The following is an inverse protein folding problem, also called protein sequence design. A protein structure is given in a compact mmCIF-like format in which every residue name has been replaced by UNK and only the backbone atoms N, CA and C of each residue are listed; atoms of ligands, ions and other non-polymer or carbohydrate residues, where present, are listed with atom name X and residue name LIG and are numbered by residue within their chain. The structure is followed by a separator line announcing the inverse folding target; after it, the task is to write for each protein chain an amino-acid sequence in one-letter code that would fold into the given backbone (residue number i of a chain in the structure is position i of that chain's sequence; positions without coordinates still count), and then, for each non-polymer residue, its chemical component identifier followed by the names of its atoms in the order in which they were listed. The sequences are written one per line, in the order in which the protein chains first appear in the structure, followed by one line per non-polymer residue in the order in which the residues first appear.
data_IF_784935652253
#
_entry.id   IF_784935652253
#
_cell.length_a   1.000
_cell.length_b   1.000
_cell.length_c   1.000
_cell.angle_alpha   90.00
_cell.angle_beta   90.00
_cell.angle_gamma   90.00
#
_symmetry.space_group_name_H-M   'P 1'
#
loop_
_entity.id
_entity.type
_entity.pdbx_description
1 polymer ?
#
# COMPACT_ATOMS: atom_id res chain seq x y z
N UNK A 1 9.07 -18.69 -8.10
CA UNK A 1 8.55 -17.48 -6.61
C UNK A 1 7.83 -18.37 -5.66
N UNK A 2 7.51 -18.52 -4.90
CA UNK A 2 6.52 -18.79 -3.67
C UNK A 2 6.04 -17.72 -3.03
N UNK A 3 4.79 -17.90 -2.54
CA UNK A 3 4.14 -17.26 -1.77
C UNK A 3 3.05 -17.29 -0.88
N UNK A 4 3.18 -16.36 0.18
CA UNK A 4 1.97 -16.86 1.72
C UNK A 4 0.57 -17.05 1.20
N UNK A 5 0.09 -16.45 0.22
CA UNK A 5 -0.86 -16.64 -0.19
C UNK A 5 -1.73 -16.00 -1.19
N UNK A 6 -2.73 -16.49 -1.97
CA UNK A 6 -3.66 -16.20 -3.60
C UNK A 6 -3.67 -15.00 -3.65
N UNK A 7 -3.69 -14.16 -3.05
CA UNK A 7 -3.92 -12.52 -3.13
C UNK A 7 -2.51 -11.57 -3.55
N UNK A 8 -1.70 -12.42 -3.62
CA UNK A 8 -0.02 -12.18 -4.45
C UNK A 8 -0.03 -12.56 -5.45
N UNK A 9 0.10 -11.83 -6.31
CA UNK A 9 0.10 -12.08 -7.75
C UNK A 9 0.94 -11.09 -8.32
N UNK A 10 1.82 -11.59 -9.86
CA UNK A 10 2.31 -10.99 -10.53
C UNK A 10 1.43 -9.97 -11.34
N UNK A 11 1.84 -8.68 -11.49
CA UNK A 11 1.27 -7.50 -12.21
C UNK A 11 2.07 -7.44 -13.85
N UNK A 12 1.60 -6.78 -14.96
CA UNK A 12 2.20 -6.43 -15.92
C UNK A 12 2.06 -4.35 -15.43
N UNK A 13 3.25 -4.47 -15.50
CA UNK A 13 3.65 -2.78 -14.93
C UNK A 13 4.52 -2.26 -16.56
N UNK A 14 3.91 -1.43 -17.20
CA UNK A 14 4.21 -0.96 -18.72
C UNK A 14 4.50 0.41 -18.33
N UNK A 15 4.57 0.86 -16.89
CA UNK A 15 5.15 1.98 -16.67
C UNK A 15 6.45 2.69 -17.16
N UNK A 16 7.43 2.03 -17.12
CA UNK A 16 8.91 2.37 -17.95
C UNK A 16 9.19 1.40 -18.36
N UNK A 17 9.88 1.44 -19.28
CA UNK A 17 11.25 1.13 -20.43
C UNK A 17 12.55 0.38 -19.61
N UNK A 18 12.37 0.92 -18.08
CA UNK A 18 12.98 0.11 -17.28
C UNK A 18 13.26 -1.23 -16.47
N UNK A 19 11.38 -1.42 -16.48
CA UNK A 19 10.88 -2.51 -15.99
C UNK A 19 11.15 -3.84 -16.89
N UNK A 20 11.68 -5.00 -16.18
CA UNK A 20 12.15 -6.20 -17.11
C UNK A 20 11.58 -7.58 -16.57
N UNK A 21 11.22 -8.23 -18.07
CA UNK A 21 11.31 -7.66 -19.13
C UNK A 21 10.41 -6.79 -19.47
N UNK A 22 10.57 -5.20 -20.74
CA UNK A 22 9.93 -4.50 -21.07
C UNK A 22 9.48 -4.52 -22.32
N UNK A 23 8.27 -4.49 -22.63
CA UNK A 23 7.53 -4.33 -23.81
C UNK A 23 6.47 -3.00 -24.07
N UNK A 24 6.50 -2.25 -24.83
CA UNK A 24 5.44 -1.43 -25.47
C UNK A 24 3.96 -2.10 -26.01
N UNK A 25 4.29 -3.24 -26.69
CA UNK A 25 3.32 -3.97 -27.18
C UNK A 25 2.99 -5.76 -26.64
N UNK A 26 3.86 -6.24 -25.79
CA UNK A 26 3.10 -7.10 -25.02
C UNK A 26 3.02 -7.40 -23.97
N UNK A 27 1.92 -7.58 -23.20
CA UNK A 27 2.02 -7.45 -21.55
C UNK A 27 2.72 -8.62 -20.63
N UNK A 28 3.89 -8.57 -20.65
CA UNK A 28 4.35 -9.42 -19.35
C UNK A 28 4.09 -9.44 -18.01
N UNK A 29 3.99 -9.98 -17.45
CA UNK A 29 4.17 -10.12 -15.84
C UNK A 29 5.11 -10.01 -15.75
N UNK A 30 5.67 -8.37 -15.37
CA UNK A 30 7.51 -8.54 -14.89
C UNK A 30 7.25 -7.67 -14.33
N UNK A 31 6.69 -7.69 -12.92
CA UNK A 31 6.55 -6.83 -11.45
C UNK A 31 5.77 -7.82 -10.53
N UNK A 32 6.27 -8.36 -9.09
CA UNK A 32 5.58 -8.48 -8.17
C UNK A 32 5.13 -7.63 -7.24
N UNK A 33 3.65 -7.57 -6.52
CA UNK A 33 3.44 -7.00 -5.39
C UNK A 33 2.87 -6.03 -5.48
N UNK A 34 3.03 -4.69 -5.36
CA UNK A 34 2.16 -3.26 -5.33
C UNK A 34 1.43 -3.35 -3.79
N UNK A 35 -0.27 -2.95 -4.48
CA UNK A 35 -1.35 -3.00 -3.49
C UNK A 35 -1.41 -4.70 -2.51
N UNK A 36 -1.29 -5.61 -3.51
CA UNK A 36 -1.52 -7.19 -3.52
C UNK A 36 -0.56 -7.53 -2.39
N UNK A 37 0.49 -6.81 -1.92
CA UNK A 37 1.61 -7.53 -1.14
C UNK A 37 1.75 -6.50 0.05
N UNK A 38 1.16 -6.00 0.44
CA UNK A 38 0.57 -4.98 1.82
C UNK A 38 0.62 -5.09 3.04
N UNK A 39 -0.31 -6.42 3.17
CA UNK A 39 -0.58 -6.99 4.62
C UNK A 39 0.73 -7.33 5.58
N UNK A 40 0.29 -7.44 6.78
CA UNK A 40 1.10 -7.80 7.66
C UNK A 40 1.15 -9.17 7.36
N UNK A 41 2.61 -9.70 7.90
CA UNK A 41 2.83 -11.33 7.00
C UNK A 41 2.55 -11.83 6.02
N UNK A 42 2.30 -11.12 5.09
CA UNK A 42 2.16 -11.55 3.21
C UNK A 42 3.94 -12.33 3.60
N UNK A 43 4.08 -13.02 2.27
CA UNK A 43 5.77 -13.27 1.85
C UNK A 43 5.64 -13.39 0.47
N UNK A 44 7.01 -13.18 -0.15
CA UNK A 44 7.22 -13.95 -1.68
C UNK A 44 8.57 -14.59 -1.03
N UNK A 45 8.76 -15.25 -1.23
CA UNK A 45 10.10 -16.49 -1.50
C UNK A 45 10.71 -16.97 -2.34
N UNK A 46 11.88 -16.58 -2.92
CA UNK A 46 12.62 -16.89 -3.95
C UNK A 46 13.77 -17.84 -3.99
N UNK A 47 14.08 -18.95 -4.74
CA UNK A 47 15.30 -19.63 -5.08
C UNK A 47 16.11 -19.07 -5.73
N UNK A 48 17.61 -19.15 -5.02
CA UNK A 48 18.80 -18.29 -5.80
C UNK A 48 19.87 -19.53 -5.98
N UNK A 49 19.94 -19.69 -7.00
CA UNK A 49 21.00 -20.91 -7.04
C UNK A 49 22.67 -20.50 -7.40
N UNK A 50 23.10 -20.36 -6.35
CA UNK A 50 24.87 -20.42 -6.16
C UNK A 50 25.82 -20.64 -6.86
N UNK A 51 26.37 -20.49 -7.91
CA UNK A 51 27.31 -21.17 -9.01
C UNK A 51 28.42 -21.70 -8.17
N UNK A 52 28.49 -20.78 -6.92
CA UNK A 52 30.11 -21.51 -6.45
C UNK A 52 30.32 -20.78 -4.49
N UNK A 53 31.24 -21.36 -3.87
CA UNK A 53 31.02 -20.61 -2.33
C UNK A 53 31.41 -19.63 -2.43
N UNK A 54 31.01 -18.42 -1.75
CA UNK A 54 31.85 -16.93 -1.57
C UNK A 54 30.95 -15.66 -1.10
N UNK A 55 31.76 -14.79 -0.77
CA UNK A 55 31.19 -13.35 -0.44
C UNK A 55 29.74 -12.94 -1.59
N UNK A 56 28.83 -12.43 -1.42
CA UNK A 56 27.95 -12.38 -2.37
C UNK A 56 27.23 -11.01 -1.42
N UNK A 57 26.78 -9.79 -2.93
CA UNK A 57 25.95 -8.70 -2.13
C UNK A 57 24.50 -8.71 -3.00
N UNK A 58 23.73 -8.57 -2.31
CA UNK A 58 21.93 -9.09 -2.98
C UNK A 58 21.30 -7.50 -2.88
N UNK A 59 20.87 -7.06 -4.14
CA UNK A 59 19.87 -5.84 -4.80
C UNK A 59 18.82 -6.23 -4.90
N UNK A 60 17.90 -5.47 -4.49
CA UNK A 60 16.30 -5.37 -4.48
C UNK A 60 16.23 -4.10 -5.77
N UNK A 61 15.82 -4.10 -7.05
CA UNK A 61 14.92 -3.39 -7.95
C UNK A 61 13.57 -3.39 -7.40
N UNK A 62 13.24 -2.23 -7.31
CA UNK A 62 12.03 -1.97 -6.64
C UNK A 62 11.68 -1.05 -6.78
N UNK A 63 9.73 -0.70 -6.55
CA UNK A 63 9.10 1.21 -6.42
C UNK A 63 8.22 1.00 -5.46
N UNK A 64 8.14 1.79 -4.72
CA UNK A 64 7.26 2.00 -3.55
C UNK A 64 6.49 3.44 -3.74
N UNK A 65 5.23 3.55 -4.53
CA UNK A 65 4.43 4.94 -5.42
C UNK A 65 3.10 5.30 -4.80
N UNK A 66 3.26 4.62 -3.80
CA UNK A 66 1.75 4.36 -3.01
C UNK A 66 1.42 5.42 -1.56
N UNK A 67 3.10 5.38 -1.27
CA UNK A 67 3.14 5.99 0.51
C UNK A 67 3.74 7.09 0.22
N UNK A 68 3.50 8.30 0.02
CA UNK A 68 4.27 9.47 -0.49
C UNK A 68 4.27 9.98 1.31
N UNK A 69 5.79 10.01 1.44
CA UNK A 69 6.50 10.62 2.61
C UNK A 69 6.32 9.32 4.07
N UNK A 70 6.29 8.18 3.71
CA UNK A 70 6.58 7.01 4.29
C UNK A 70 6.93 5.84 3.26
N UNK A 71 7.84 4.78 4.54
CA UNK A 71 9.08 3.74 4.18
C UNK A 71 7.90 2.46 3.75
N UNK A 72 8.01 1.63 3.37
CA UNK A 72 7.59 0.29 3.31
C UNK A 72 8.58 -0.42 4.04
N UNK A 73 8.45 -1.56 4.95
CA UNK A 73 9.33 -2.23 5.53
C UNK A 73 8.86 -3.97 4.94
N UNK A 74 10.50 -4.64 5.20
CA UNK A 74 10.38 -5.82 4.91
C UNK A 74 11.19 -6.86 5.46
N UNK A 75 10.85 -7.75 6.42
CA UNK A 75 11.82 -8.27 7.34
C UNK A 75 12.88 -9.47 5.23
N UNK A 76 13.83 -9.72 5.71
CA UNK A 76 14.56 -9.98 4.62
C UNK A 76 15.04 -11.95 4.99
N UNK A 77 14.85 -12.63 5.09
CA UNK A 77 16.16 -13.96 5.42
C UNK A 77 16.75 -14.67 4.41
N UNK A 78 17.37 -15.78 4.91
CA UNK A 78 18.14 -16.14 4.12
C UNK A 78 18.11 -17.30 4.52
N UNK A 79 17.68 -18.35 4.47
CA UNK A 79 17.65 -20.04 5.01
C UNK A 79 16.92 -19.81 6.18
N UNK A 80 16.05 -19.43 6.46
CA UNK A 80 14.96 -18.87 7.43
C UNK A 80 15.46 -17.74 8.28
N UNK A 81 17.09 -17.38 8.55
CA UNK A 81 17.94 -17.00 9.06
C UNK A 81 17.97 -14.93 8.68
N UNK A 82 17.24 -14.30 9.65
CA UNK A 82 18.25 -12.72 9.31
C UNK A 82 19.63 -12.68 9.49
N UNK A 83 20.76 -12.64 8.87
CA UNK A 83 22.21 -12.81 9.02
C UNK A 83 22.36 -11.52 9.60
N UNK A 84 21.55 -10.25 9.77
CA UNK A 84 22.13 -9.07 9.99
C UNK A 84 20.53 -8.52 10.80
N UNK A 85 20.85 -7.65 11.54
CA UNK A 85 19.79 -7.20 12.55
C UNK A 85 18.80 -6.40 11.92
N UNK A 86 19.39 -5.36 11.00
CA UNK A 86 18.36 -4.22 10.02
C UNK A 86 17.80 -4.78 8.94
N UNK A 87 18.10 -6.43 8.68
CA UNK A 87 17.29 -7.08 7.82
C UNK A 87 16.17 -7.70 8.46
N UNK A 88 16.08 -7.46 9.86
CA UNK A 88 14.41 -7.48 10.39
C UNK A 88 13.44 -6.89 9.78
N UNK A 89 13.87 -5.66 9.95
CA UNK A 89 12.96 -4.17 9.45
C UNK A 89 13.81 -3.46 7.82
N UNK A 90 14.40 -3.91 7.10
CA UNK A 90 14.87 -3.23 5.75
C UNK A 90 13.85 -2.73 5.18
N UNK A 91 14.30 -1.74 4.52
CA UNK A 91 13.24 -0.11 4.71
C UNK A 91 13.69 0.06 3.16
N UNK A 92 12.21 0.66 2.82
CA UNK A 92 12.13 0.70 1.05
C UNK A 92 11.43 1.99 1.41
N UNK A 93 12.16 2.95 1.23
CA UNK A 93 11.54 4.51 0.54
C UNK A 93 11.07 4.61 -0.25
N UNK A 94 10.02 5.79 -0.17
CA UNK A 94 9.12 6.19 -1.28
C UNK A 94 10.27 6.29 -2.67
N UNK A 95 9.77 5.77 -3.74
CA UNK A 95 10.00 6.09 -4.79
C UNK A 95 8.99 5.94 -5.73
N UNK A 96 8.75 6.88 -6.82
CA UNK A 96 7.66 7.03 -7.98
C UNK A 96 8.36 6.09 -8.97
N UNK A 97 9.76 5.84 -9.15
CA UNK A 97 10.24 5.08 -10.43
C UNK A 97 11.04 4.15 -9.84
N UNK A 98 11.12 2.87 -10.56
CA UNK A 98 12.17 1.71 -10.42
C UNK A 98 13.58 1.97 -9.54
N UNK A 99 13.99 1.65 -8.39
CA UNK A 99 15.65 2.04 -8.28
C UNK A 99 15.98 0.65 -7.50
N UNK A 100 17.13 0.71 -7.63
CA UNK A 100 18.58 -0.53 -6.76
C UNK A 100 18.40 0.23 -5.50
N UNK A 101 18.18 -1.07 -4.47
CA UNK A 101 18.70 -1.23 -3.35
C UNK A 101 19.67 -1.98 -3.22
N UNK A 102 21.17 -1.79 -2.77
CA UNK A 102 21.88 -2.65 -2.21
C UNK A 102 21.73 -2.97 -1.16
N UNK A 103 21.31 -4.30 -0.29
CA UNK A 103 21.37 -4.65 1.17
C UNK A 103 22.10 -4.05 2.38
N UNK A 104 22.27 -3.04 2.80
CA UNK A 104 23.58 -2.03 3.64
C UNK A 104 23.34 -2.19 5.05
N UNK A 105 24.14 -2.22 5.41
CA UNK A 105 24.42 -1.88 6.82
C UNK A 105 23.80 -0.24 6.98
N UNK A 106 23.83 -0.02 8.91
CA UNK A 106 23.83 1.00 8.83
C UNK A 106 24.32 2.72 8.75
N UNK A 107 25.87 2.36 8.44
CA UNK A 107 26.48 3.10 7.57
C UNK A 107 26.46 3.22 6.16
N UNK A 108 25.74 2.60 5.46
CA UNK A 108 25.38 2.26 3.90
C UNK A 108 26.19 1.20 3.22
N UNK A 109 26.92 0.99 3.85
CA UNK A 109 28.54 -0.26 3.26
C UNK A 109 27.48 -1.00 3.05
N UNK A 110 27.60 -1.93 1.66
CA UNK A 110 27.06 -3.01 1.38
C UNK A 110 27.11 -4.41 2.05
N UNK A 111 26.46 -5.00 2.39
CA UNK A 111 26.13 -5.89 3.53
C UNK A 111 26.77 -7.40 2.66
N UNK A 112 27.65 -8.14 3.39
CA UNK A 112 28.42 -9.47 2.25
C UNK A 112 27.69 -10.61 2.82
N UNK A 113 26.96 -11.41 2.22
CA UNK A 113 26.57 -12.73 2.81
C UNK A 113 27.60 -13.86 2.05
N UNK A 114 27.80 -14.49 2.72
CA UNK A 114 28.11 -15.67 2.78
C UNK A 114 27.50 -16.59 2.48
N UNK A 115 27.32 -17.69 0.83
CA UNK A 115 26.65 -17.95 0.82
C UNK A 115 27.67 -19.57 -0.25
N UNK A 116 27.26 -20.98 0.20
CA UNK A 116 27.77 -22.12 0.12
C UNK A 116 26.91 -22.05 -1.75
N UNK A 117 27.85 -22.76 -2.69
CA UNK A 117 27.48 -23.07 -3.93
C UNK A 117 26.65 -23.90 -3.42
N UNK A 118 24.61 -23.68 -4.06
CA UNK A 118 23.88 -24.54 -4.33
C UNK A 118 23.06 -23.67 -4.09
N UNK A 119 21.64 -24.33 -4.02
CA UNK A 119 20.18 -23.46 -3.44
C UNK A 119 20.12 -23.57 -2.51
N UNK A 120 20.06 -21.83 -2.47
CA UNK A 120 19.27 -21.05 -1.32
C UNK A 120 18.13 -20.56 -1.35
N UNK A 121 17.40 -20.23 0.15
CA UNK A 121 16.20 -19.82 0.12
C UNK A 121 16.04 -18.05 0.44
N UNK A 122 15.85 -17.22 -0.47
CA UNK A 122 15.78 -15.61 0.06
C UNK A 122 14.09 -15.40 0.10
N UNK A 123 13.76 -15.22 1.61
CA UNK A 123 12.33 -14.88 1.69
C UNK A 123 12.12 -12.75 1.90
N UNK A 124 10.86 -12.16 1.50
CA UNK A 124 11.01 -11.17 2.22
C UNK A 124 9.13 -10.99 2.58
N UNK A 125 9.32 -10.94 4.18
CA UNK A 125 8.02 -10.60 4.68
C UNK A 125 7.22 -9.42 4.95
N UNK A 126 6.45 -9.12 4.93
CA UNK A 126 5.66 -7.85 5.45
C UNK A 126 5.80 -7.43 7.02
N UNK A 127 6.58 -6.47 7.01
CA UNK A 127 6.10 -5.76 8.73
C UNK A 127 6.50 -4.70 8.61
N UNK A 128 5.69 -3.90 10.02
CA UNK A 128 5.53 -2.93 10.28
C UNK A 128 6.87 -1.45 10.43
N UNK A 129 7.64 -2.65 10.40
CA UNK A 129 9.27 -1.26 10.69
C UNK A 129 8.49 -0.69 12.09
N UNK A 130 9.23 0.19 11.85
CA UNK A 130 9.75 1.78 13.32
C UNK A 130 7.79 2.18 13.66
N UNK A 131 6.86 2.14 13.01
CA UNK A 131 5.79 2.38 13.41
C UNK A 131 4.71 1.38 14.10
N UNK A 132 5.23 0.38 14.08
CA UNK A 132 5.09 -0.88 14.86
C UNK A 132 5.26 -0.52 16.52
N UNK A 133 5.98 0.25 17.06
CA UNK A 133 6.10 0.73 18.36
C UNK A 133 4.76 1.79 18.51
N UNK A 134 4.53 2.56 17.77
CA UNK A 134 3.68 3.57 18.41
C UNK A 134 1.89 3.32 17.71
N UNK A 135 1.84 2.58 16.80
CA UNK A 135 0.20 2.26 15.87
C UNK A 135 -0.89 2.05 17.24
N UNK A 136 -0.10 0.82 17.78
CA UNK A 136 -1.00 0.24 18.86
C UNK A 136 -1.56 1.18 19.68
N UNK A 137 -0.50 1.95 20.01
CA UNK A 137 -1.04 3.50 21.03
C UNK A 137 -2.01 4.58 20.50
N UNK A 138 -1.84 4.85 19.10
CA UNK A 138 -2.48 5.43 18.20
C UNK A 138 -4.13 4.71 18.13
N UNK A 139 -4.49 3.48 18.23
CA UNK A 139 -5.22 2.75 17.61
C UNK A 139 -6.31 2.65 19.04
N UNK A 140 -5.64 2.25 20.61
CA UNK A 140 -6.12 2.55 21.88
C UNK A 140 -6.81 4.27 21.98
N UNK A 141 -5.50 5.13 21.47
CA UNK A 141 -6.16 6.67 21.21
C UNK A 141 -7.62 6.79 20.46
N UNK A 142 -7.70 5.96 19.48
CA UNK A 142 -8.79 5.96 18.40
C UNK A 142 -9.71 5.51 19.27
N UNK A 143 -10.11 4.15 19.96
CA UNK A 143 -11.20 4.26 20.47
C UNK A 143 -11.66 4.76 21.52
N UNK A 144 -10.43 5.29 22.69
CA UNK A 144 -10.66 6.31 23.42
C UNK A 144 -12.21 7.47 22.97
N UNK A 145 -11.59 8.20 22.37
CA UNK A 145 -11.97 9.16 21.41
C UNK A 145 -13.03 9.10 20.51
N UNK A 146 -13.37 7.77 20.33
CA UNK A 146 -14.78 7.27 19.88
C UNK A 146 -15.54 7.03 21.46
N UNK A 147 -15.14 6.37 21.93
CA UNK A 147 -15.59 6.30 23.08
C UNK A 147 -16.29 7.52 23.65
N UNK A 148 -15.23 8.87 24.19
CA UNK A 148 -15.91 10.48 24.21
C UNK A 148 -17.00 10.59 23.71
N UNK A 149 -17.11 10.50 22.10
CA UNK A 149 -18.06 10.87 20.69
C UNK A 149 -19.35 10.46 21.39
N UNK A 150 -19.48 8.98 21.68
CA UNK A 150 -20.28 8.31 21.79
C UNK A 150 -21.07 8.52 23.51
N UNK A 151 -20.19 9.16 24.77
CA UNK A 151 -20.76 9.44 26.08
C UNK A 151 -21.48 11.11 25.55
N UNK A 152 -21.15 11.77 24.56
CA UNK A 152 -21.50 13.26 24.91
C UNK A 152 -22.85 13.17 23.63
N UNK A 153 -22.96 12.34 22.58
CA UNK A 153 -23.89 12.43 22.07
C UNK A 153 -25.29 11.01 22.71
N UNK A 154 -24.73 10.70 23.86
CA UNK A 154 -25.25 10.22 24.99
C UNK A 154 -26.25 11.42 25.64
N UNK A 155 -25.69 12.58 25.88
CA UNK A 155 -26.69 13.54 26.42
C UNK A 155 -26.88 14.49 25.52
N UNK A 156 -25.95 14.63 24.53
CA UNK A 156 -26.28 15.93 23.65
C UNK A 156 -27.24 15.48 22.34
N UNK A 157 -27.38 14.41 22.47
CA UNK A 157 -28.04 13.37 20.72
C UNK A 157 -27.09 14.03 19.66
N UNK A 158 -26.98 12.99 18.65
CA UNK A 158 -26.19 13.18 17.47
C UNK A 158 -26.47 14.38 16.80
N UNK A 159 -27.56 15.23 16.62
CA UNK A 159 -27.69 16.74 16.50
C UNK A 159 -28.17 17.90 17.22
N UNK A 160 -26.95 18.30 17.88
CA UNK A 160 -27.40 19.07 19.31
C UNK A 160 -27.38 20.46 18.73
N UNK A 161 -28.14 20.75 20.00
CA UNK A 161 -28.65 22.50 19.63
C UNK A 161 -27.61 22.98 20.14
N UNK A 162 -26.92 23.83 19.07
CA UNK A 162 -25.82 24.72 19.49
C UNK A 162 -25.67 25.46 20.43
N UNK A 163 -27.03 26.41 20.52
CA UNK A 163 -27.45 27.39 21.20
C UNK A 163 -27.67 27.19 22.59
N UNK A 164 -27.84 25.50 23.06
CA UNK A 164 -28.26 25.13 24.53
C UNK A 164 -26.82 24.63 24.53
N UNK A 165 -26.75 25.15 26.50
CA UNK A 165 -25.43 25.04 27.04
C UNK A 165 -26.13 23.33 27.92
N UNK A 166 -25.62 22.59 27.70
CA UNK A 166 -25.34 20.79 27.74
C UNK A 166 -24.63 20.43 29.33
N UNK A 167 -24.17 21.75 29.80
CA UNK A 167 -23.40 21.56 31.24
C UNK A 167 -22.42 20.12 30.87
N UNK A 168 -21.74 19.85 30.05
CA UNK A 168 -21.01 18.72 29.87
C UNK A 168 -20.05 18.18 30.72
N UNK A 169 -19.38 19.59 31.36
CA UNK A 169 -18.71 18.82 32.79
C UNK A 169 -19.13 19.10 33.39
N UNK A 170 -20.00 19.21 34.20
CA UNK A 170 -21.34 18.75 35.11
C UNK A 170 -21.89 17.56 35.20
N UNK A 171 -22.63 17.26 33.73
CA UNK A 171 -23.08 15.72 33.31
C UNK A 171 -22.15 14.58 33.11
N UNK A 172 -21.14 14.54 32.82
CA UNK A 172 -20.30 13.86 31.79
C UNK A 172 -18.57 14.10 31.99
N UNK A 173 -18.21 14.38 33.85
CA UNK A 173 -16.96 15.12 34.19
C UNK A 173 -15.92 13.78 34.13
N UNK A 174 -16.13 12.50 34.07
CA UNK A 174 -15.01 11.60 33.55
C UNK A 174 -14.68 11.74 32.27
N UNK A 175 -15.59 11.90 31.39
CA UNK A 175 -15.45 12.19 30.21
C UNK A 175 -14.82 13.27 29.66
N UNK A 176 -15.08 14.35 30.26
CA UNK A 176 -13.99 16.00 30.02
C UNK A 176 -12.70 15.48 30.53
N UNK A 177 -12.38 14.77 31.50
CA UNK A 177 -11.02 14.17 32.29
C UNK A 177 -10.47 13.33 31.06
N UNK A 178 -10.94 12.71 30.28
CA UNK A 178 -10.43 11.95 29.20
C UNK A 178 -10.14 12.46 27.94
N UNK A 179 -10.53 13.86 27.82
CA UNK A 179 -10.57 14.76 26.76
C UNK A 179 -8.71 15.09 26.86
N UNK A 180 -8.76 15.53 27.85
CA UNK A 180 -7.24 16.33 28.76
C UNK A 180 -6.06 14.97 28.79
N UNK A 181 -6.40 13.84 29.01
CA UNK A 181 -5.96 12.48 29.02
C UNK A 181 -5.15 12.35 27.76
N UNK A 182 -6.45 11.99 26.46
CA UNK A 182 -6.34 11.91 24.86
C UNK A 182 -5.69 13.02 23.83
N UNK A 183 -5.73 14.51 24.61
CA UNK A 183 -4.92 15.40 23.98
C UNK A 183 -3.38 15.37 24.63
N UNK A 184 -3.05 14.79 25.70
CA UNK A 184 -1.42 14.39 26.27
C UNK A 184 -0.83 13.44 25.63
N UNK A 185 -1.59 12.23 25.65
CA UNK A 185 -1.16 11.25 24.88
C UNK A 185 -0.66 11.26 23.06
N UNK A 186 -1.95 12.02 22.33
CA UNK A 186 -1.39 12.76 21.05
C UNK A 186 -0.55 13.19 21.11
N UNK A 187 0.09 14.22 21.88
CA UNK A 187 1.15 15.10 21.80
C UNK A 187 2.36 14.26 21.70
N UNK A 188 2.57 13.53 22.31
CA UNK A 188 3.44 12.05 22.40
C UNK A 188 3.30 11.43 21.16
N UNK A 189 2.09 10.87 20.68
CA UNK A 189 2.55 10.13 19.62
C UNK A 189 2.70 10.97 18.29
N UNK A 190 2.37 12.24 18.07
CA UNK A 190 2.71 13.02 17.01
C UNK A 190 4.25 12.92 17.00
N UNK A 191 4.75 13.50 17.96
CA UNK A 191 6.39 13.76 18.27
C UNK A 191 6.80 12.51 17.68
N UNK A 192 6.71 11.40 18.15
CA UNK A 192 7.39 9.90 17.75
C UNK A 192 6.89 9.98 15.95
N UNK A 193 5.80 9.79 15.54
CA UNK A 193 5.34 10.03 14.25
C UNK A 193 5.67 10.80 13.37
N UNK A 194 5.89 11.79 13.72
CA UNK A 194 6.88 12.90 13.53
C UNK A 194 8.25 12.36 12.78
N UNK A 195 8.69 11.91 14.20
CA UNK A 195 10.06 11.39 13.60
C UNK A 195 10.00 10.55 12.62
N UNK A 196 9.33 9.25 13.16
CA UNK A 196 9.48 8.46 12.27
C UNK A 196 9.50 8.12 10.72
N UNK A 197 8.55 9.43 10.58
CA UNK A 197 7.70 9.58 8.90
C UNK A 197 8.15 11.08 8.52
N UNK A 198 9.27 11.82 8.75
CA UNK A 198 9.39 12.78 8.53
C UNK A 198 8.52 13.91 8.31
N UNK A 199 7.07 14.25 8.83
CA UNK A 199 5.98 14.87 8.71
C UNK A 199 5.69 14.78 7.58
N UNK A 200 5.03 13.74 7.67
CA UNK A 200 3.58 12.80 6.52
C UNK A 200 2.39 13.40 6.71
N UNK A 201 1.63 13.05 5.79
CA UNK A 201 0.09 13.24 5.79
C UNK A 201 -0.91 12.74 6.74
N UNK A 202 -0.36 12.05 7.41
CA UNK A 202 -0.46 11.33 9.04
C UNK A 202 -0.03 12.19 10.16
N UNK A 203 0.78 12.76 10.33
CA UNK A 203 1.08 13.80 10.97
C UNK A 203 -0.05 15.02 11.03
N UNK A 204 -0.32 15.30 10.06
CA UNK A 204 -1.36 16.37 9.77
C UNK A 204 -2.53 16.22 10.18
N UNK A 205 -3.32 14.57 10.20
CA UNK A 205 -4.43 14.36 10.54
C UNK A 205 -4.52 13.97 12.51
N UNK A 206 -3.43 13.66 12.77
CA UNK A 206 -3.08 13.46 14.38
C UNK A 206 -3.18 15.16 14.90
N UNK A 207 -2.51 16.11 14.38
CA UNK A 207 -2.19 17.65 14.46
C UNK A 207 -3.35 18.26 14.78
N UNK A 208 -4.58 18.07 13.68
CA UNK A 208 -6.09 18.40 13.63
C UNK A 208 -6.95 17.84 14.83
N UNK A 209 -6.29 17.00 15.11
CA UNK A 209 -7.53 16.23 16.89
C UNK A 209 -6.36 16.83 17.82
N UNK A 210 -5.22 16.67 17.55
CA UNK A 210 -4.70 17.31 18.95
C UNK A 210 -5.49 18.82 19.06
N UNK A 211 -4.97 19.69 18.08
CA UNK A 211 -6.01 20.65 18.35
C UNK A 211 -7.42 21.34 18.49
N UNK A 212 -7.91 20.28 18.40
CA UNK A 212 -9.52 20.30 18.42
C UNK A 212 -9.54 19.43 19.73
N UNK A 213 -8.77 18.87 20.19
CA UNK A 213 -9.30 18.37 21.65
C UNK A 213 -8.33 19.24 23.02
N UNK A 214 -7.46 19.93 22.30
CA UNK A 214 -7.16 21.33 23.10
C UNK A 214 -8.11 22.28 23.20
N UNK A 215 -9.07 22.34 21.90
CA UNK A 215 -10.22 23.28 21.81
C UNK A 215 -10.90 22.89 23.23
N UNK A 216 -11.33 21.68 23.23
CA UNK A 216 -12.77 21.13 23.49
C UNK A 216 -12.10 21.07 25.14
N UNK A 217 -10.70 20.81 25.24
CA UNK A 217 -10.54 20.96 26.95
C UNK A 217 -10.85 22.20 27.73
N UNK A 218 -9.90 23.88 26.48
CA UNK A 218 -10.19 24.55 26.99
C UNK A 218 -11.83 25.72 27.68
N UNK A 219 -12.71 24.76 26.62
CA UNK A 219 -13.95 25.44 26.26
C UNK A 219 -14.99 24.04 26.11
N UNK A 220 -15.42 23.05 27.12
CA UNK A 220 -16.43 22.20 27.00
C UNK A 220 -17.90 22.33 25.87
N UNK A 221 -17.73 23.39 26.12
CA UNK A 221 -19.10 23.83 25.43
C UNK A 221 -18.99 24.14 23.13
N UNK A 222 -17.91 24.24 23.09
CA UNK A 222 -17.85 24.03 21.87
C UNK A 222 -17.72 22.85 21.36
N UNK A 223 -17.66 21.82 22.44
CA UNK A 223 -17.98 20.56 21.56
C UNK A 223 -19.22 20.01 20.95
N UNK A 224 -20.34 20.86 21.36
CA UNK A 224 -21.37 20.59 20.74
C UNK A 224 -21.63 21.09 19.26
N UNK A 225 -21.37 22.32 18.67
CA UNK A 225 -20.94 22.55 17.83
C UNK A 225 -20.13 22.12 16.62
N UNK A 226 -19.02 21.51 17.18
CA UNK A 226 -18.11 20.88 16.59
C UNK A 226 -18.18 19.30 16.64
N UNK A 227 -19.15 19.03 16.79
CA UNK A 227 -19.70 17.61 17.07
C UNK A 227 -19.29 16.55 15.66
N UNK A 228 -19.81 17.27 14.83
CA UNK A 228 -19.83 16.44 13.45
C UNK A 228 -18.21 16.35 13.06
N UNK A 229 -17.27 17.65 13.36
CA UNK A 229 -16.39 17.66 12.89
C UNK A 229 -15.06 16.85 13.60
N UNK A 230 -15.84 16.43 15.10
CA UNK A 230 -14.87 15.42 15.70
C UNK A 230 -15.20 14.26 15.32
N UNK A 231 -16.47 14.36 15.03
CA UNK A 231 -16.51 12.91 14.33
C UNK A 231 -15.71 12.28 12.85
N UNK A 232 -15.35 13.36 12.19
CA UNK A 232 -15.02 13.26 10.75
C UNK A 232 -13.76 13.28 11.26
N UNK A 233 -13.10 14.04 12.31
CA UNK A 233 -11.59 13.59 12.25
C UNK A 233 -11.43 12.30 12.45
N UNK A 234 -12.11 11.79 13.90
CA UNK A 234 -11.67 10.45 14.28
C UNK A 234 -11.78 9.31 13.24
N UNK A 235 -12.77 9.64 12.15
CA UNK A 235 -12.78 8.68 11.32
C UNK A 235 -11.79 8.98 10.39
N UNK A 236 -11.39 10.32 9.92
CA UNK A 236 -10.00 10.08 9.30
C UNK A 236 -8.40 9.57 9.84
N UNK A 237 -8.67 9.61 11.39
CA UNK A 237 -7.16 8.98 11.53
C UNK A 237 -7.36 7.86 12.07
N UNK A 238 -9.07 7.24 12.07
CA UNK A 238 -8.97 5.75 12.04
C UNK A 238 -8.72 5.49 10.52
N UNK A 239 -9.23 5.94 9.36
CA UNK A 239 -8.50 5.69 8.25
C UNK A 239 -7.03 6.00 7.98
N UNK A 240 -6.57 7.00 8.72
CA UNK A 240 -5.00 6.93 8.06
C UNK A 240 -4.12 5.61 9.29
N UNK A 241 -4.93 5.60 9.93
CA UNK A 241 -4.27 4.22 10.69
C UNK A 241 -4.52 3.25 10.21
N UNK A 242 -5.29 2.32 9.05
CA UNK A 242 -5.71 1.50 8.50
C UNK A 242 -4.32 1.87 7.06
N UNK A 243 -4.54 2.70 6.94
CA UNK A 243 -3.24 3.09 5.70
C UNK A 243 -1.28 2.69 6.07
N UNK A 244 -1.19 3.63 7.33
CA UNK A 244 -0.31 3.52 8.27
C UNK A 244 0.55 1.59 8.34
N UNK A 245 -0.57 0.93 8.34
CA UNK A 245 -0.51 -0.36 8.57
C UNK A 245 -0.26 -0.97 7.51
N UNK A 246 -0.80 -0.52 6.19
CA UNK A 246 -0.65 -0.94 4.96
C UNK A 246 0.65 -0.86 4.71
N UNK A 247 2.07 -1.72 3.29
CA UNK A 247 2.77 -2.02 3.38
C UNK A 247 3.41 -2.44 1.90
N UNK A 248 2.79 -1.38 0.95
CA UNK A 248 2.52 -1.85 -0.36
C UNK A 248 4.08 -1.71 -1.10
N UNK A 249 4.53 -2.64 -1.72
CA UNK A 249 6.07 -2.54 -2.53
C UNK A 249 5.66 -3.50 -3.53
N UNK A 250 6.81 -3.06 -4.74
CA UNK A 250 6.60 -3.58 -6.07
C UNK A 250 7.84 -3.94 -6.36
N UNK A 251 8.09 -4.94 -7.05
CA UNK A 251 9.50 -5.55 -7.10
C UNK A 251 9.92 -6.19 -8.68
N UNK A 252 10.54 -5.58 -9.27
CA UNK A 252 11.00 -6.43 -10.54
C UNK A 252 11.77 -7.40 -10.53
N UNK A 253 13.04 -7.05 -10.16
CA UNK A 253 13.98 -8.15 -9.81
C UNK A 253 14.70 -8.26 -8.34
N UNK A 254 15.64 -9.80 -8.23
CA UNK A 254 16.74 -9.61 -7.25
C UNK A 254 17.68 -10.37 -7.99
N UNK A 255 19.12 -9.02 -7.65
CA UNK A 255 20.16 -9.45 -8.21
C UNK A 255 21.27 -9.94 -7.26
N UNK A 256 21.56 -11.27 -7.03
CA UNK A 256 23.26 -11.90 -6.33
C UNK A 256 24.37 -11.87 -7.28
N UNK A 257 25.03 -10.97 -6.91
CA UNK A 257 26.53 -10.77 -7.68
C UNK A 257 27.82 -10.69 -6.45
N UNK A 258 28.71 -11.14 -6.98
CA UNK A 258 30.03 -10.51 -5.94
C UNK A 258 30.02 -9.77 -5.45
N UNK A 259 30.56 -9.30 -3.96
CA UNK A 259 30.90 -8.21 -3.28
C UNK A 259 31.73 -7.33 -4.35
N UNK A 260 31.44 -5.71 -4.65
CA UNK A 260 32.07 -5.09 -5.71
C UNK A 260 31.69 -4.97 -6.97
N UNK A 261 30.93 -5.81 -7.53
CA UNK A 261 30.17 -5.72 -8.75
C UNK A 261 29.36 -4.74 -8.98
N UNK A 262 29.55 -3.88 -10.05
CA UNK A 262 28.50 -2.54 -10.41
C UNK A 262 27.32 -3.55 -10.60
N UNK A 263 25.77 -3.34 -10.21
CA UNK A 263 24.68 -3.47 -10.78
C UNK A 263 23.98 -2.52 -12.04
N UNK A 264 23.48 -3.29 -12.56
CA UNK A 264 22.55 -2.61 -14.06
C UNK A 264 21.71 -1.32 -13.44
N UNK A 265 22.16 -0.74 -14.43
CA UNK A 265 21.26 1.10 -13.76
C UNK A 265 19.95 0.71 -14.07
N UNK A 266 18.83 0.97 -12.77
CA UNK A 266 17.54 1.20 -12.64
C UNK A 266 16.81 1.37 -13.65
N UNK A 267 17.30 2.45 -14.32
CA UNK A 267 16.60 3.96 -14.94
C UNK A 267 17.42 3.72 -16.45
N UNK A 268 16.23 3.24 -17.89
CA UNK A 268 16.37 3.19 -18.89
C UNK A 268 17.57 4.29 -19.59
N UNK A 269 18.45 4.10 -20.49
CA UNK A 269 19.02 5.19 -20.88
C UNK A 269 18.04 6.15 -21.40
N UNK A 270 18.11 7.53 -21.80
CA UNK A 270 17.55 8.63 -22.70
C UNK A 270 16.81 8.03 -24.07
N UNK A 271 17.47 7.17 -25.16
CA UNK A 271 17.25 6.70 -25.74
C UNK A 271 16.15 5.64 -25.90
N UNK A 272 16.70 4.65 -25.17
CA UNK A 272 15.79 3.62 -24.87
C UNK A 272 14.38 3.97 -24.11
N UNK A 273 14.27 4.78 -23.39
CA UNK A 273 13.04 5.77 -22.86
C UNK A 273 12.18 6.59 -23.68
N UNK A 274 12.84 6.96 -24.64
CA UNK A 274 12.00 8.19 -25.90
C UNK A 274 11.31 6.94 -27.22
N UNK A 275 12.56 6.38 -27.31
CA UNK A 275 11.62 4.78 -27.77
C UNK A 275 10.72 4.02 -28.07
N UNK A 276 11.01 3.80 -26.22
CA UNK A 276 9.71 2.98 -26.06
C UNK A 276 8.08 3.80 -25.49
N UNK A 277 8.67 5.25 -25.30
CA UNK A 277 7.55 5.84 -25.05
C UNK A 277 6.83 6.59 -26.39
N UNK A 278 7.65 6.53 -27.61
CA UNK A 278 7.37 6.54 -28.94
C UNK A 278 6.57 5.64 -29.51
N UNK A 279 6.59 3.95 -29.38
CA UNK A 279 6.47 3.42 -29.44
C UNK A 279 4.83 2.66 -28.65
N UNK A 280 5.08 2.89 -27.53
CA UNK A 280 3.64 2.97 -26.82
C UNK A 280 3.05 4.01 -26.97
N UNK A 281 2.99 5.01 -27.23
CA UNK A 281 2.08 6.04 -28.28
C UNK A 281 1.67 5.80 -29.32
N UNK A 282 2.33 5.18 -30.57
CA UNK A 282 1.85 4.12 -31.84
C UNK A 282 0.99 3.41 -31.30
N UNK A 283 1.44 2.74 -30.61
CA UNK A 283 0.78 1.07 -30.38
C UNK A 283 -0.99 1.94 -29.42
N UNK A 284 -0.72 2.60 -29.17
CA UNK A 284 -2.46 2.93 -28.36
C UNK A 284 -3.51 3.34 -29.80
N UNK A 285 -2.88 3.26 -30.46
CA UNK A 285 -3.83 3.82 -32.08
C UNK A 285 -4.04 2.28 -33.01
N UNK A 286 -2.90 1.25 -32.67
CA UNK A 286 -3.40 0.05 -33.47
C UNK A 286 -4.75 -0.60 -32.69
N UNK A 287 -5.65 -1.58 -33.23
CA UNK A 287 -6.57 -2.06 -33.29
C UNK A 287 -6.11 -3.58 -32.30
N UNK A 288 -5.22 -3.69 -32.11
CA UNK A 288 -4.18 -4.73 -31.35
C UNK A 288 -4.68 -4.54 -29.68
N UNK A 289 -4.30 -3.47 -29.59
CA UNK A 289 -4.27 -2.72 -27.95
C UNK A 289 -5.92 -2.88 -27.43
N UNK A 290 -7.03 -3.26 -28.72
CA UNK A 290 -8.34 -3.47 -28.84
C UNK A 290 -8.61 -4.64 -28.86
N UNK A 291 -8.03 -5.57 -29.42
CA UNK A 291 -8.09 -7.21 -29.23
C UNK A 291 -7.29 -7.52 -28.65
N UNK A 292 -7.96 -8.71 -27.77
CA UNK A 292 -7.11 -9.62 -27.11
C UNK A 292 -7.33 -10.89 -28.04
N UNK A 293 -6.00 -11.34 -28.73
CA UNK A 293 -6.06 -12.59 -29.55
C UNK A 293 -5.80 -13.66 -28.78
N UNK A 294 -6.92 -14.10 -27.96
CA UNK A 294 -6.52 -15.69 -27.62
C UNK A 294 -8.25 -16.23 -28.77
N UNK A 295 -7.53 -17.85 -29.07
CA UNK A 295 -9.00 -18.08 -29.95
C UNK A 295 -9.51 -18.51 -28.72
N UNK A 296 -10.58 -17.92 -28.26
CA UNK A 296 -11.75 -18.42 -27.47
C UNK A 296 -12.69 -17.33 -27.40
N UNK A 297 -13.28 -17.17 -26.72
CA UNK A 297 -14.44 -16.16 -26.44
C UNK A 297 -14.05 -15.75 -25.61
N UNK A 298 -14.94 -14.27 -25.45
CA UNK A 298 -14.27 -13.24 -24.15
C UNK A 298 -15.45 -13.14 -23.83
N UNK A 299 -15.99 -13.48 -22.40
CA UNK A 299 -17.17 -12.93 -21.44
C UNK A 299 -17.08 -11.65 -20.86
N UNK A 300 -17.29 -10.83 -21.18
CA UNK A 300 -16.94 -9.21 -20.32
C UNK A 300 -17.80 -9.13 -19.50
N UNK A 301 -17.72 -8.97 -18.38
CA UNK A 301 -17.69 -8.70 -16.95
C UNK A 301 -17.65 -7.20 -16.84
N UNK A 302 -18.65 -6.11 -16.32
CA UNK A 302 -19.07 -4.90 -16.36
C UNK A 302 -19.45 -4.71 -14.62
N UNK A 303 -18.21 -4.19 -13.77
CA UNK A 303 -18.32 -3.61 -12.34
C UNK A 303 -18.41 -2.20 -12.55
N UNK A 304 -19.69 -1.49 -11.84
CA UNK A 304 -19.79 -0.39 -11.22
C UNK A 304 -19.70 0.02 -9.94
N UNK A 305 -19.65 -1.21 -8.86
CA UNK A 305 -19.49 -0.74 -7.37
C UNK A 305 -17.47 -0.19 -6.93
N UNK A 306 -16.80 0.07 -7.73
CA UNK A 306 -15.55 0.59 -7.87
C UNK A 306 -14.54 -0.20 -7.84
N UNK A 307 -13.29 0.73 -7.89
CA UNK A 307 -11.77 -0.02 -8.03
C UNK A 307 -11.67 -1.31 -6.97
N UNK A 308 -12.39 -1.21 -5.52
CA UNK A 308 -11.65 -2.28 -4.50
C UNK A 308 -12.04 -3.51 -5.16
N UNK A 309 -13.58 -3.99 -5.04
CA UNK A 309 -14.49 -5.30 -6.11
C UNK A 309 -13.97 -5.40 -7.29
N UNK A 310 -13.60 -4.71 -8.29
CA UNK A 310 -12.73 -4.67 -9.20
C UNK A 310 -11.63 -5.51 -9.18
N UNK A 311 -10.77 -5.37 -8.19
CA UNK A 311 -9.62 -6.13 -7.99
C UNK A 311 -9.83 -6.93 -7.82
N UNK A 312 -11.01 -7.40 -6.58
CA UNK A 312 -11.00 -8.97 -5.95
C UNK A 312 -11.57 -9.26 -7.01
N UNK A 313 -12.41 -9.09 -7.80
CA UNK A 313 -13.43 -10.02 -8.61
C UNK A 313 -12.77 -10.50 -9.59
N UNK A 314 -11.62 -9.59 -10.29
CA UNK A 314 -10.57 -9.70 -11.57
C UNK A 314 -9.44 -10.77 -10.89
N UNK A 315 -9.34 -10.68 -9.70
CA UNK A 315 -8.49 -11.38 -9.00
C UNK A 315 -8.37 -12.69 -8.79
N UNK A 316 -9.89 -13.08 -8.32
CA UNK A 316 -10.51 -14.54 -7.96
C UNK A 316 -10.66 -14.94 -9.53
N UNK A 317 -11.32 -14.10 -10.48
CA UNK A 317 -11.45 -14.51 -12.50
C UNK A 317 -10.17 -14.87 -12.46
N UNK A 318 -9.01 -14.51 -12.30
CA UNK A 318 -7.63 -15.21 -13.00
C UNK A 318 -6.85 -16.53 -11.95
N UNK A 319 -7.42 -16.00 -10.87
CA UNK A 319 -6.30 -17.31 -10.06
C UNK A 319 -7.35 -18.83 -10.40
N UNK A 320 -9.19 -18.53 -10.70
CA UNK A 320 -9.67 -19.78 -10.16
C UNK A 320 -10.07 -19.87 -12.29
N UNK A 321 -10.50 -19.13 -12.53
CA UNK A 321 -11.13 -19.41 -14.13
C UNK A 321 -9.87 -19.16 -15.53
N UNK A 322 -9.46 -18.26 -15.68
CA UNK A 322 -8.54 -17.91 -16.53
C UNK A 322 -7.25 -18.76 -16.30
N UNK A 323 -7.00 -19.05 -15.47
CA UNK A 323 -6.05 -20.26 -15.54
C UNK A 323 -6.11 -21.32 -16.54
N UNK A 324 -6.96 -22.09 -16.71
CA UNK A 324 -7.27 -23.25 -16.96
C UNK A 324 -7.94 -23.40 -18.30
N UNK A 325 -8.78 -22.34 -18.44
CA UNK A 325 -9.95 -22.05 -19.54
C UNK A 325 -9.40 -21.87 -20.91
N UNK A 326 -10.26 -22.37 -22.01
CA UNK A 326 -10.13 -21.77 -23.59
C UNK A 326 -10.67 -20.62 -23.55
N UNK A 327 -11.83 -20.14 -22.99
CA UNK A 327 -12.38 -18.68 -22.51
C UNK A 327 -12.03 -17.86 -21.63
N UNK A 328 -12.06 -16.70 -21.81
CA UNK A 328 -12.01 -15.56 -21.18
C UNK A 328 -12.62 -14.79 -20.72
N UNK A 329 -12.75 -14.72 -19.01
CA UNK A 329 -13.89 -13.52 -18.63
C UNK A 329 -12.61 -12.34 -18.59
N UNK A 330 -13.09 -11.13 -18.68
CA UNK A 330 -12.42 -9.91 -18.92
C UNK A 330 -13.20 -8.60 -18.11
N UNK A 331 -13.04 -8.78 -17.05
CA UNK A 331 -13.15 -7.90 -15.38
C UNK A 331 -13.12 -6.19 -16.07
N UNK A 332 -14.24 -5.42 -16.29
CA UNK A 332 -14.01 -4.39 -16.50
C UNK A 332 -14.42 -3.13 -15.12
N UNK A 333 -13.96 -2.30 -14.65
CA UNK A 333 -14.52 -1.23 -13.71
C UNK A 333 -15.02 -0.20 -14.90
N UNK A 334 -15.72 0.17 -15.27
CA UNK A 334 -17.29 1.09 -15.56
C UNK A 334 -18.18 2.19 -14.83
N UNK A 335 -18.12 3.80 -15.11
CA UNK A 335 -18.87 4.57 -14.47
C UNK A 335 -19.86 4.63 -15.67
N UNK A 336 -19.84 4.15 -16.54
CA UNK A 336 -20.93 4.19 -17.99
C UNK A 336 -22.35 3.66 -17.54
N UNK A 337 -23.23 4.61 -18.01
CA UNK A 337 -24.47 3.62 -17.73
C UNK A 337 -24.37 2.86 -18.74
N UNK A 338 -25.30 1.47 -18.01
CA UNK A 338 -25.30 0.23 -18.75
C UNK A 338 -26.38 0.54 -19.85
N UNK A 339 -27.36 1.54 -19.79
CA UNK A 339 -28.90 1.43 -20.81
C UNK A 339 -27.86 2.36 -21.84
N UNK A 340 -26.87 3.43 -21.63
CA UNK A 340 -26.14 4.07 -22.89
C UNK A 340 -25.30 3.02 -23.85
N UNK A 341 -24.69 1.56 -22.90
CA UNK A 341 -23.83 0.84 -23.47
C UNK A 341 -24.51 -0.21 -24.46
N UNK A 342 -26.06 -0.58 -24.23
CA UNK A 342 -26.90 -1.42 -24.87
C UNK A 342 -27.24 0.18 -25.96
N UNK A 343 -27.74 1.01 -26.52
CA UNK A 343 -27.93 1.02 -27.09
C UNK A 343 -26.54 1.92 -28.21
N UNK A 344 -25.69 1.95 -27.57
CA UNK A 344 -24.65 1.77 -28.39
C UNK A 344 -24.10 0.49 -29.29
N UNK A 345 -24.90 -0.59 -29.15
CA UNK A 345 -24.17 -2.47 -28.87
C UNK A 345 -22.94 -2.54 -28.54
N UNK A 346 -22.46 -1.49 -27.33
CA UNK A 346 -21.15 -2.02 -26.61
C UNK A 346 -21.74 -2.69 -25.21
N UNK A 347 -22.60 -3.67 -24.65
CA UNK A 347 -23.25 -4.19 -23.75
C UNK A 347 -22.12 -4.94 -23.76
N UNK A 348 -21.63 -5.35 -21.77
CA UNK A 348 -20.94 -6.63 -21.39
C UNK A 348 -22.25 -7.60 -21.36
N UNK A 349 -20.97 -8.81 -21.18
CA UNK A 349 -22.19 -10.00 -21.16
C UNK A 349 -22.72 -10.11 -19.99
N UNK A 350 -21.94 -9.50 -18.76
CA UNK A 350 -22.76 -9.80 -17.40
C UNK A 350 -22.30 -8.20 -16.59
N UNK A 351 -23.39 -7.87 -15.76
CA UNK A 351 -23.23 -6.46 -15.26
C UNK A 351 -23.33 -6.83 -13.62
N UNK A 352 -22.28 -6.50 -12.93
CA UNK A 352 -22.34 -6.94 -11.53
C UNK A 352 -22.71 -5.17 -10.93
N UNK A 353 -23.28 -5.37 -9.86
CA UNK A 353 -23.78 -4.05 -9.16
C UNK A 353 -24.83 -2.79 -9.43
N UNK A 354 -25.28 -3.57 -10.93
CA UNK A 354 -26.18 -2.27 -11.75
C UNK A 354 -27.85 -2.06 -10.89
#
# INVERSE_FOLDING_TARGET
VYKSDASLYAVNDASSAGVSPSSPYKKYLNAIGSSSWSNMSQYLEWELEIPQDGLYQIAVKYRQSTKIGMNSYRRITIDGKAPYSELETAEFAYSPSYKNLILSDESGEPMAFYLSKGTHTLRMEVVIGRLGTVLPYLEESVKALNSIYRSVIMVTGSNPDTLRDYRLEEVIPDTIKQLDIQRAELDGLFEKISEITGGSSGTKIIGTVKKQLAEFVDDPYNMTSALADFKSNISSLGSWLTEAKSQPLSIDYITVSGVGQKLSPAKPGLLKSLKYSLQSFFYTFSDEYRNHSGNGDVITVWISSGAAQHAVVNQLTRAAYNKNAQDRIEVKLVTTSLISAIIADKAPDICLGA
#
